data_IF_333960495428
#
_entry.id   IF_333960495428
#
_cell.length_a   1.000
_cell.length_b   1.000
_cell.length_c   1.000
_cell.angle_alpha   90.00
_cell.angle_beta   90.00
_cell.angle_gamma   90.00
#
_symmetry.space_group_name_H-M   'P 1'
#
loop_
_entity.id
_entity.type
_entity.pdbx_description
1 polymer ?
#
# COMPACT_ATOMS: atom_id res chain seq x y z
N UNK A 1 -4.68 3.17 0.03
CA UNK A 1 -2.89 3.55 0.26
C UNK A 1 -2.36 4.54 0.75
N UNK A 2 -2.38 4.81 2.16
CA UNK A 2 -1.89 5.67 3.20
C UNK A 2 -1.05 6.23 2.80
N UNK A 3 0.42 5.92 1.69
CA UNK A 3 1.49 6.55 1.48
C UNK A 3 1.14 7.73 0.43
N UNK A 4 -0.25 7.51 -0.79
CA UNK A 4 -0.61 8.37 -1.49
C UNK A 4 -1.28 9.57 -0.68
N UNK A 5 -1.74 9.62 0.84
CA UNK A 5 -2.33 10.76 1.44
C UNK A 5 -1.38 11.67 2.26
N UNK A 6 -0.66 10.62 2.87
CA UNK A 6 0.11 11.14 4.24
C UNK A 6 0.31 12.60 3.82
N UNK A 7 0.57 13.65 4.70
CA UNK A 7 1.26 15.00 4.71
C UNK A 7 0.77 15.97 3.62
N UNK A 8 0.01 15.31 2.67
CA UNK A 8 -0.41 16.36 1.27
C UNK A 8 -1.90 16.75 1.48
N UNK A 9 -1.75 17.97 0.85
CA UNK A 9 -3.10 19.09 0.67
C UNK A 9 -3.71 18.49 -0.23
N UNK A 10 -5.49 18.08 -0.20
CA UNK A 10 -6.46 18.06 -1.35
C UNK A 10 -6.03 18.39 -2.26
N UNK A 11 -5.59 19.66 -2.87
CA UNK A 11 -5.03 20.41 -4.31
C UNK A 11 -3.48 19.05 -4.93
N UNK A 12 -3.44 19.06 -4.21
CA UNK A 12 -1.99 18.10 -4.52
C UNK A 12 -2.29 16.64 -4.96
N UNK A 13 -3.54 16.29 -4.66
CA UNK A 13 -4.14 14.81 -4.90
C UNK A 13 -4.54 14.71 -6.25
N UNK A 14 -3.62 13.48 -7.16
CA UNK A 14 -4.22 13.82 -8.38
C UNK A 14 -5.41 12.83 -8.48
N UNK A 15 -6.19 12.85 -9.72
CA UNK A 15 -7.70 11.39 -9.70
C UNK A 15 -7.09 10.39 -9.60
N UNK A 16 -6.04 9.58 -9.64
CA UNK A 16 -5.20 8.00 -9.10
C UNK A 16 -5.23 8.27 -7.32
N UNK A 17 -4.92 9.04 -7.25
CA UNK A 17 -4.61 9.53 -5.74
C UNK A 17 -6.38 9.13 -4.82
N UNK A 18 -7.22 10.09 -5.91
CA UNK A 18 -8.44 10.03 -5.17
C UNK A 18 -9.25 9.09 -5.49
N UNK A 19 -8.83 8.15 -6.41
CA UNK A 19 -9.42 6.65 -6.75
C UNK A 19 -9.31 5.60 -5.97
N UNK A 20 -9.77 5.88 -5.04
CA UNK A 20 -9.65 4.77 -3.34
C UNK A 20 -10.82 4.34 -3.15
N UNK A 21 -10.92 3.01 -2.64
CA UNK A 21 -12.08 1.89 -2.27
C UNK A 21 -12.83 2.71 -1.07
N UNK A 22 -12.29 3.67 -0.67
CA UNK A 22 -12.77 4.43 0.77
C UNK A 22 -12.67 5.60 0.32
N UNK A 23 -14.13 6.49 0.93
CA UNK A 23 -14.11 7.47 1.35
C UNK A 23 -13.25 8.96 1.28
N UNK A 24 -12.94 9.92 0.38
CA UNK A 24 -12.22 10.69 1.24
C UNK A 24 -12.55 11.99 0.70
N UNK A 25 -12.23 12.99 1.07
CA UNK A 25 -12.83 14.53 1.30
C UNK A 25 -11.86 15.36 1.95
N UNK A 26 -11.85 16.52 1.66
CA UNK A 26 -10.92 18.06 1.82
C UNK A 26 -11.97 18.82 3.43
N UNK A 27 -11.00 19.04 4.39
CA UNK A 27 -12.04 19.52 5.01
C UNK A 27 -11.63 21.15 5.18
N UNK A 28 -12.60 22.24 5.66
CA UNK A 28 -12.69 23.28 5.38
C UNK A 28 -10.95 24.02 5.47
N UNK A 29 -9.71 23.65 5.63
CA UNK A 29 -8.84 23.52 5.47
C UNK A 29 -7.59 22.80 4.06
N UNK A 30 -8.60 22.71 3.52
CA UNK A 30 -7.86 21.70 2.55
C UNK A 30 -7.32 20.33 2.68
N UNK A 31 -7.22 20.11 3.84
CA UNK A 31 -6.36 19.02 4.02
C UNK A 31 -6.96 17.56 3.99
N UNK A 32 -6.82 16.70 3.58
CA UNK A 32 -7.01 15.47 3.78
C UNK A 32 -8.00 14.56 4.46
N UNK A 33 -9.03 13.82 4.15
CA UNK A 33 -9.88 13.43 5.65
C UNK A 33 -10.41 12.48 4.52
N UNK A 34 -10.03 11.23 5.62
CA UNK A 34 -10.86 9.73 5.21
C UNK A 34 -12.17 9.62 6.43
N UNK A 35 -13.22 9.19 5.49
CA UNK A 35 -14.41 8.85 6.14
C UNK A 35 -14.56 7.69 6.62
N UNK A 36 -14.93 7.37 7.85
CA UNK A 36 -14.90 6.29 8.44
C UNK A 36 -16.57 5.91 8.72
N UNK A 37 -17.59 5.26 7.87
CA UNK A 37 -18.86 4.76 8.07
C UNK A 37 -19.22 4.23 9.08
N UNK A 38 -18.39 3.27 9.88
CA UNK A 38 -18.81 2.44 10.79
C UNK A 38 -18.63 3.68 12.34
N UNK A 39 -17.78 4.36 12.13
CA UNK A 39 -17.58 5.27 13.56
C UNK A 39 -18.20 6.64 13.49
N UNK A 40 -18.84 6.91 11.95
CA UNK A 40 -19.16 7.98 11.39
C UNK A 40 -18.28 9.40 11.76
N UNK A 41 -17.05 9.24 11.73
CA UNK A 41 -16.08 9.89 11.89
C UNK A 41 -14.95 9.98 10.86
N UNK A 42 -14.62 11.46 10.84
CA UNK A 42 -13.13 11.96 9.85
C UNK A 42 -11.98 11.70 10.46
N UNK A 43 -10.88 10.90 9.87
CA UNK A 43 -9.25 10.84 10.21
C UNK A 43 -8.57 11.29 9.40
N UNK A 44 -7.32 12.23 9.92
CA UNK A 44 -6.11 12.42 8.95
C UNK A 44 -5.56 11.59 8.73
N UNK A 45 -5.21 11.22 7.35
CA UNK A 45 -4.12 10.26 7.21
C UNK A 45 -3.23 9.79 8.08
N UNK A 46 -2.80 10.73 9.09
CA UNK A 46 -1.52 10.34 10.19
C UNK A 46 -2.25 9.75 11.44
N UNK A 47 -3.31 10.20 12.02
CA UNK A 47 -4.17 9.05 12.94
C UNK A 47 -4.47 7.71 12.54
N UNK A 48 -4.76 7.26 10.62
CA UNK A 48 -5.06 6.07 10.68
C UNK A 48 -3.67 5.16 10.37
N UNK A 49 -2.32 5.99 9.99
CA UNK A 49 -0.74 5.16 9.97
C UNK A 49 -0.48 5.25 11.12
N UNK A 50 -1.14 5.61 12.28
CA UNK A 50 -0.84 5.90 13.84
C UNK A 50 -1.56 4.82 14.47
N UNK A 51 -2.71 4.14 14.24
CA UNK A 51 -3.16 2.69 13.92
C UNK A 51 -2.03 1.92 13.89
N UNK A 52 -2.03 1.75 12.60
CA UNK A 52 -1.17 0.75 11.79
C UNK A 52 0.36 0.68 12.80
N UNK A 53 0.67 1.59 12.95
CA UNK A 53 2.01 1.63 13.59
C UNK A 53 1.69 1.14 14.98
N UNK A 54 0.99 1.39 15.71
CA UNK A 54 0.62 0.96 16.91
C UNK A 54 0.54 -0.54 17.30
N UNK A 55 -0.37 -1.16 15.85
CA UNK A 55 -0.63 -2.56 15.74
C UNK A 55 0.33 -3.26 15.57
N UNK A 56 2.02 -2.69 14.53
CA UNK A 56 3.04 -3.46 14.26
C UNK A 56 3.90 -3.51 15.94
N UNK A 57 3.36 -2.23 16.66
CA UNK A 57 4.20 -2.16 17.97
C UNK A 57 3.74 -3.44 18.95
N UNK A 58 2.48 -3.21 19.34
CA UNK A 58 1.63 -4.53 19.60
C UNK A 58 2.13 -5.68 19.36
N UNK A 59 2.40 -6.05 17.82
CA UNK A 59 3.07 -7.65 17.67
C UNK A 59 3.94 -7.69 17.92
N UNK A 60 5.05 -6.95 17.66
CA UNK A 60 6.52 -6.97 17.66
C UNK A 60 6.89 -6.92 19.58
N UNK A 61 6.09 -6.46 20.33
CA UNK A 61 6.03 -6.22 22.07
C UNK A 61 5.75 -7.91 22.20
N UNK A 62 4.61 -8.20 21.29
CA UNK A 62 4.23 -9.90 21.89
C UNK A 62 5.05 -10.65 21.15
N UNK A 63 6.15 -10.83 20.13
CA UNK A 63 7.04 -11.21 19.68
C UNK A 63 8.28 -11.10 20.47
N UNK A 64 8.62 -10.02 20.83
CA UNK A 64 9.88 -9.97 21.75
C UNK A 64 10.03 -9.96 23.44
N UNK A 65 8.67 -10.06 23.57
CA UNK A 65 8.16 -10.23 25.30
C UNK A 65 8.15 -8.97 26.08
N UNK A 66 8.70 -7.84 25.55
CA UNK A 66 9.12 -6.69 25.82
C UNK A 66 8.58 -5.40 25.51
N UNK A 67 8.47 -4.30 26.35
CA UNK A 67 7.85 -3.24 25.12
C UNK A 67 8.39 -2.62 24.54
N UNK A 68 7.89 -2.21 23.13
CA UNK A 68 8.94 -1.45 22.36
C UNK A 68 8.54 0.07 22.16
N UNK A 69 9.17 1.26 22.71
CA UNK A 69 8.71 2.58 22.79
C UNK A 69 9.49 3.44 21.77
N UNK A 70 10.13 2.88 21.02
CA UNK A 70 11.14 3.54 20.00
C UNK A 70 10.81 2.91 18.30
N UNK A 71 11.24 3.91 17.12
CA UNK A 71 11.28 2.98 16.06
C UNK A 71 11.74 3.74 15.29
N UNK A 72 12.62 3.05 14.32
CA UNK A 72 13.03 3.68 12.96
C UNK A 72 11.86 3.25 11.78
N UNK A 73 11.79 4.37 11.19
CA UNK A 73 10.36 4.48 9.42
C UNK A 73 11.18 4.97 8.39
N UNK A 74 11.08 3.95 7.65
CA UNK A 74 11.37 4.11 6.54
C UNK A 74 10.44 5.28 5.83
N UNK A 75 10.36 5.89 4.77
CA UNK A 75 9.91 6.42 3.42
C UNK A 75 10.39 6.25 2.60
N UNK A 76 9.53 6.31 1.37
CA UNK A 76 10.02 6.75 0.14
C UNK A 76 11.48 7.62 -0.58
N UNK A 77 11.91 7.89 -1.39
CA UNK A 77 13.23 8.79 -1.24
C UNK A 77 12.79 10.21 -1.73
N UNK A 78 11.35 10.24 -2.47
CA UNK A 78 10.90 10.77 -2.85
C UNK A 78 9.91 11.66 -1.85
N UNK A 79 9.81 11.43 -1.25
CA UNK A 79 8.97 12.21 0.43
C UNK A 79 9.53 13.70 0.56
N UNK A 80 8.82 14.45 0.63
CA UNK A 80 9.06 15.55 0.97
C UNK A 80 9.36 15.95 2.31
N UNK A 81 9.35 17.06 2.88
CA UNK A 81 9.57 16.97 4.17
C UNK A 81 7.99 17.40 5.25
N UNK A 82 7.27 17.72 4.51
CA UNK A 82 5.84 17.57 4.98
C UNK A 82 5.48 16.04 5.51
N UNK A 83 5.28 15.53 4.19
CA UNK A 83 5.10 13.75 4.01
C UNK A 83 6.09 12.94 5.11
N UNK A 84 7.79 13.68 5.23
CA UNK A 84 7.98 12.91 6.32
C UNK A 84 8.12 13.78 7.95
N UNK A 85 7.66 14.66 7.93
CA UNK A 85 6.86 15.39 9.36
C UNK A 85 5.62 14.72 9.71
N UNK A 86 4.63 14.48 8.88
CA UNK A 86 3.39 13.65 8.69
C UNK A 86 3.79 12.34 9.80
N UNK A 87 4.89 11.71 8.68
CA UNK A 87 5.07 10.55 9.27
C UNK A 87 5.14 10.30 10.89
N UNK A 88 6.19 11.53 11.25
CA UNK A 88 7.04 11.17 12.71
C UNK A 88 5.73 11.72 13.44
N UNK A 89 4.55 12.62 13.13
CA UNK A 89 3.57 12.79 13.35
C UNK A 89 2.63 11.70 13.88
N UNK A 90 2.90 10.56 13.13
CA UNK A 90 1.65 9.57 12.79
C UNK A 90 2.31 8.78 14.25
N UNK A 91 3.95 8.52 14.35
CA UNK A 91 4.74 7.91 15.29
C UNK A 91 4.40 8.61 16.61
N UNK A 92 4.22 9.74 16.84
CA UNK A 92 4.14 10.24 17.95
C UNK A 92 2.94 10.12 18.43
N UNK A 93 1.71 9.94 17.66
CA UNK A 93 0.16 10.03 17.80
C UNK A 93 -0.19 8.39 17.93
N UNK A 94 1.21 7.56 17.85
CA UNK A 94 0.76 5.68 17.76
C UNK A 94 1.91 5.56 19.24
N UNK A 95 2.27 6.83 19.75
CA UNK A 95 3.08 6.51 21.82
C UNK A 95 4.19 5.98 20.98
N UNK A 96 4.84 6.43 20.46
CA UNK A 96 6.43 5.91 19.44
C UNK A 96 7.37 6.93 19.45
N UNK A 97 8.89 7.04 20.23
CA UNK A 97 9.40 7.88 19.86
C UNK A 97 10.28 7.93 18.04
N UNK A 98 10.29 8.08 17.48
CA UNK A 98 10.80 8.25 16.09
C UNK A 98 11.92 8.77 16.23
N UNK A 99 13.05 7.44 16.49
CA UNK A 99 13.91 8.05 16.76
C UNK A 99 14.88 8.54 14.76
N UNK A 100 14.76 8.20 13.82
CA UNK A 100 15.07 8.21 12.78
C UNK A 100 14.07 8.04 11.74
N UNK A 101 13.60 9.08 10.59
CA UNK A 101 13.32 8.55 9.31
C UNK A 101 14.14 8.08 8.44
N UNK A 102 14.49 7.14 7.76
CA UNK A 102 15.09 6.77 6.61
C UNK A 102 14.52 6.59 5.93
N UNK A 103 15.13 6.41 4.19
CA UNK A 103 15.00 6.59 2.87
C UNK A 103 14.91 4.63 2.89
N UNK A 104 13.65 4.20 2.16
CA UNK A 104 13.24 3.27 1.66
C UNK A 104 15.05 2.18 1.29
N UNK A 105 14.99 3.44 -0.38
CA UNK A 105 16.03 2.14 -0.87
C UNK A 105 17.29 2.30 0.26
N UNK A 106 17.61 3.13 0.87
CA UNK A 106 18.86 2.92 1.85
C UNK A 106 19.06 1.60 2.57
N UNK A 107 17.47 1.73 3.20
CA UNK A 107 17.48 0.55 4.05
C UNK A 107 17.10 -0.55 3.61
N UNK A 108 17.00 -0.91 2.55
CA UNK A 108 16.92 -1.98 1.33
C UNK A 108 18.74 -2.33 1.50
N UNK A 109 19.24 -1.37 1.13
CA UNK A 109 20.42 -1.46 0.82
C UNK A 109 21.18 -1.83 2.19
N UNK A 110 20.60 -1.72 3.25
CA UNK A 110 21.56 -1.68 4.70
C UNK A 110 21.04 -3.60 5.06
N UNK A 111 20.09 -3.58 5.31
CA UNK A 111 19.26 -4.86 4.88
C UNK A 111 20.50 -6.16 4.21
N UNK A 112 20.04 -5.77 3.01
CA UNK A 112 21.11 -6.87 2.03
C UNK A 112 22.34 -6.82 2.35
N UNK A 113 23.35 -5.80 3.49
CA UNK A 113 24.63 -6.19 3.78
C UNK A 113 25.79 -6.02 2.96
N UNK A 114 25.01 -4.71 2.07
CA UNK A 114 26.51 -4.39 1.74
C UNK A 114 27.81 -3.95 2.49
N UNK A 115 28.75 -4.08 1.70
CA UNK A 115 30.17 -3.87 2.46
C UNK A 115 30.48 -2.33 2.53
N UNK A 116 30.10 -1.88 3.99
CA UNK A 116 30.19 -0.13 3.86
C UNK A 116 31.55 -0.14 3.89
N UNK A 117 32.71 -0.52 3.96
CA UNK A 117 34.21 -0.88 3.37
C UNK A 117 34.65 -0.43 1.40
N UNK A 118 33.80 -0.93 0.78
CA UNK A 118 33.90 -0.99 -0.35
C UNK A 118 33.20 0.16 -1.07
N UNK A 119 33.72 1.17 -2.11
CA UNK A 119 32.66 2.12 -2.83
C UNK A 119 32.49 1.28 -4.19
N UNK A 120 31.17 1.59 -4.00
CA UNK A 120 30.56 0.84 -4.92
C UNK A 120 29.09 1.67 -5.31
N UNK A 121 28.34 0.96 -6.64
CA UNK A 121 27.29 1.73 -7.00
C UNK A 121 26.13 0.75 -7.13
N UNK A 122 24.59 0.81 -6.45
CA UNK A 122 23.72 -0.43 -6.52
C UNK A 122 22.59 0.46 -7.19
N UNK A 123 22.01 -0.59 -7.85
CA UNK A 123 20.18 -0.13 -7.83
C UNK A 123 19.41 -0.41 -7.11
N UNK A 124 18.66 -0.22 -6.34
CA UNK A 124 17.33 -0.65 -5.56
C UNK A 124 16.05 -0.95 -6.58
N UNK A 125 15.32 -1.72 -6.49
CA UNK A 125 14.30 -1.73 -7.41
C UNK A 125 13.11 -2.34 -6.41
N UNK A 126 12.10 -1.35 -6.42
CA UNK A 126 11.59 -1.49 -4.66
C UNK A 126 10.02 -1.58 -5.74
N UNK A 127 9.77 -2.89 -5.95
CA UNK A 127 8.08 -2.96 -6.22
C UNK A 127 6.93 -3.46 -5.42
N UNK A 128 6.18 -2.25 -4.69
CA UNK A 128 5.69 -2.95 -3.89
C UNK A 128 3.97 -3.00 -3.61
N UNK A 129 3.56 -3.13 -3.13
CA UNK A 129 2.13 -3.02 -3.28
C UNK A 129 1.24 -2.14 -3.77
N UNK A 130 1.60 -1.05 -3.23
CA UNK A 130 1.05 0.70 -4.29
C UNK A 130 1.99 1.34 -4.98
N UNK A 131 3.07 1.46 -4.78
CA UNK A 131 4.52 2.00 -5.75
C UNK A 131 5.20 1.19 -6.48
N UNK A 132 6.23 1.91 -7.00
CA UNK A 132 6.93 1.36 -7.88
C UNK A 132 8.44 2.37 -7.71
N UNK A 133 9.49 1.99 -6.89
CA UNK A 133 10.65 2.59 -6.94
C UNK A 133 11.90 2.17 -7.12
N UNK A 134 12.56 2.76 -8.25
CA UNK A 134 13.92 2.59 -8.70
C UNK A 134 15.08 3.55 -7.93
N UNK A 135 16.03 3.36 -7.44
CA UNK A 135 17.03 4.33 -7.26
C UNK A 135 18.18 3.80 -7.29
N UNK A 136 19.16 4.38 -7.64
CA UNK A 136 20.73 4.70 -7.82
C UNK A 136 21.41 5.34 -6.64
N UNK A 137 22.15 3.95 -5.83
CA UNK A 137 23.09 4.20 -4.12
C UNK A 137 24.38 4.51 -4.77
N UNK A 138 24.90 5.13 -4.65
CA UNK A 138 26.39 5.42 -4.21
C UNK A 138 26.62 5.21 -2.59
N UNK A 139 27.27 4.12 -2.74
CA UNK A 139 28.09 3.62 -0.98
C UNK A 139 29.53 3.56 -1.08
N UNK A 140 29.96 4.72 -0.07
CA UNK A 140 31.55 5.18 0.22
C UNK A 140 31.55 5.23 1.41
N UNK A 141 32.79 4.69 1.97
CA UNK A 141 32.72 5.58 3.55
C UNK A 141 32.29 5.34 4.37
N UNK A 142 31.33 4.11 4.04
CA UNK A 142 30.34 3.94 5.62
C UNK A 142 29.23 4.71 5.45
N UNK A 143 29.08 6.03 3.84
CA UNK A 143 27.84 6.66 3.66
C UNK A 143 27.23 5.92 2.83
N UNK A 144 25.45 6.06 2.75
CA UNK A 144 24.07 5.89 1.78
C UNK A 144 24.00 7.00 1.14
N UNK A 145 24.47 7.24 -0.10
CA UNK A 145 24.57 8.37 -0.85
C UNK A 145 23.36 8.17 -1.92
N UNK A 146 22.05 8.53 -2.09
CA UNK A 146 20.83 8.68 -2.93
C UNK A 146 21.35 9.38 -4.02
N UNK A 147 21.87 8.95 -5.36
CA UNK A 147 22.14 9.73 -6.48
C UNK A 147 20.80 9.75 -7.34
N UNK A 148 20.09 9.58 -7.45
CA UNK A 148 19.11 9.37 -8.26
C UNK A 148 17.86 8.12 -8.04
N UNK A 149 16.40 9.02 -7.89
CA UNK A 149 15.49 8.07 -7.85
C UNK A 149 14.60 8.38 -9.06
N UNK A 150 13.57 7.74 -9.51
CA UNK A 150 12.68 7.06 -10.50
C UNK A 150 11.52 6.53 -10.05
N UNK A 151 10.31 6.33 -10.47
CA UNK A 151 9.10 5.24 -10.23
C UNK A 151 8.07 5.71 -10.79
N UNK A 152 6.64 5.13 -9.89
CA UNK A 152 5.53 5.18 -10.24
C UNK A 152 4.94 5.30 -8.80
N UNK A 153 4.46 6.31 -8.31
CA UNK A 153 3.72 6.41 -7.25
C UNK A 153 2.07 5.52 -7.21
N UNK A 154 1.47 5.23 -8.42
CA UNK A 154 0.74 4.84 -9.05
C UNK A 154 0.80 3.44 -9.38
N UNK A 155 1.94 2.81 -9.28
CA UNK A 155 2.18 1.70 -9.58
C UNK A 155 2.73 0.71 -8.59
N UNK A 156 1.80 -0.71 -8.72
CA UNK A 156 2.66 -1.83 -7.64
C UNK A 156 1.59 -2.64 -7.55
N UNK A 157 1.31 -3.63 -6.46
CA UNK A 157 0.89 -5.40 -6.41
C UNK A 157 -0.89 -5.35 -6.76
N UNK A 158 -1.43 -3.91 -6.22
CA UNK A 158 -2.79 -3.51 -5.88
C UNK A 158 -3.00 -3.58 -7.46
N UNK A 159 -2.41 -2.66 -8.25
CA UNK A 159 -3.16 -2.33 -9.57
C UNK A 159 -2.83 -3.74 -10.92
N UNK A 160 -2.34 -4.55 -10.18
CA UNK A 160 -2.25 -5.99 -10.82
C UNK A 160 -3.38 -6.89 -10.52
N UNK A 161 -3.72 -6.58 -9.22
CA UNK A 161 -4.35 -7.19 -8.97
C UNK A 161 -6.10 -6.73 -9.40
N UNK A 162 -6.42 -5.18 -9.84
CA UNK A 162 -7.00 -4.38 -10.20
C UNK A 162 -7.49 -5.30 -11.72
N UNK A 163 -5.95 -5.09 -12.04
CA UNK A 163 -6.29 -5.38 -13.59
C UNK A 163 -7.26 -6.93 -13.48
N UNK A 164 -6.53 -8.19 -13.02
CA UNK A 164 -7.38 -9.06 -12.74
C UNK A 164 -8.97 -9.04 -12.73
N UNK A 165 -9.54 -8.27 -11.30
CA UNK A 165 -10.22 -8.24 -11.10
C UNK A 165 -11.29 -7.91 -12.59
N UNK A 166 -10.82 -6.86 -13.03
CA UNK A 166 -11.47 -5.67 -14.07
C UNK A 166 -11.86 -7.36 -15.67
N UNK A 167 -10.73 -7.67 -15.56
CA UNK A 167 -10.68 -9.17 -16.26
C UNK A 167 -11.87 -10.07 -16.07
N UNK A 168 -11.78 -10.27 -14.93
CA UNK A 168 -13.03 -11.49 -14.58
C UNK A 168 -14.42 -10.86 -14.30
N UNK A 169 -14.40 -9.38 -14.01
CA UNK A 169 -15.87 -8.89 -13.87
C UNK A 169 -16.24 -9.03 -15.42
N UNK A 170 -15.28 -8.51 -16.47
CA UNK A 170 -15.74 -8.07 -17.75
C UNK A 170 -16.48 -9.51 -18.49
N UNK A 171 -15.36 -10.53 -18.29
CA UNK A 171 -15.79 -11.73 -18.68
C UNK A 171 -17.00 -12.53 -18.07
N UNK A 172 -17.18 -12.16 -16.73
CA UNK A 172 -18.39 -12.12 -16.08
C UNK A 172 -19.81 -11.46 -16.23
N UNK A 173 -19.59 -10.06 -16.54
CA UNK A 173 -20.84 -9.55 -17.56
C UNK A 173 -21.14 -9.94 -18.94
N UNK A 174 -19.92 -10.22 -19.60
CA UNK A 174 -20.58 -10.96 -20.88
C UNK A 174 -21.18 -11.94 -21.02
N UNK A 175 -20.91 -12.87 -20.27
CA UNK A 175 -21.39 -14.10 -20.02
C UNK A 175 -23.04 -13.92 -19.05
N UNK A 176 -23.16 -13.84 -18.21
CA UNK A 176 -24.16 -13.58 -17.31
C UNK A 176 -24.82 -12.31 -16.92
N UNK A 177 -24.72 -10.92 -18.09
CA UNK A 177 -25.15 -9.88 -18.30
C UNK A 177 -25.35 -8.67 -16.60
N UNK A 178 -24.51 -9.20 -15.73
CA UNK A 178 -24.36 -9.10 -14.37
C UNK A 178 -22.83 -8.46 -14.24
N UNK A 179 -22.50 -7.07 -13.86
CA UNK A 179 -21.50 -6.59 -13.58
C UNK A 179 -20.83 -6.33 -12.04
N UNK A 180 -20.20 -7.74 -11.46
CA UNK A 180 -20.14 -7.60 -10.00
C UNK A 180 -19.53 -6.60 -9.55
N UNK A 181 -18.61 -5.39 -10.20
CA UNK A 181 -18.42 -4.80 -9.55
C UNK A 181 -19.05 -3.67 -9.11
N UNK A 182 -20.15 -3.26 -9.38
CA UNK A 182 -21.56 -2.88 -8.65
C UNK A 182 -21.79 -3.52 -7.69
N UNK A 183 -21.55 -4.51 -6.99
CA UNK A 183 -21.89 -4.92 -5.28
C UNK A 183 -21.03 -5.06 -4.82
N UNK A 184 -20.65 -4.63 -3.73
CA UNK A 184 -19.13 -4.25 -2.61
C UNK A 184 -19.44 -5.64 -2.43
N UNK A 185 -20.07 -6.49 -1.91
CA UNK A 185 -19.44 -8.07 -1.76
C UNK A 185 -18.53 -9.20 -2.86
N UNK A 186 -19.45 -8.80 -3.72
CA UNK A 186 -18.93 -9.50 -5.04
C UNK A 186 -17.77 -8.81 -5.32
N UNK A 187 -17.61 -7.66 -5.30
CA UNK A 187 -15.78 -6.86 -5.66
C UNK A 187 -15.03 -7.29 -4.33
N UNK A 188 -15.30 -7.42 -3.55
CA UNK A 188 -14.38 -7.34 -2.53
C UNK A 188 -13.89 -9.13 -2.39
N UNK A 189 -14.68 -10.38 -2.66
CA UNK A 189 -14.57 -11.39 -3.30
C UNK A 189 -13.45 -11.65 -3.90
N UNK A 190 -13.83 -10.71 -5.62
CA UNK A 190 -13.38 -10.72 -6.28
C UNK A 190 -11.44 -10.29 -6.03
N UNK A 191 -11.73 -8.92 -5.54
CA UNK A 191 -10.62 -8.80 -5.05
C UNK A 191 -9.39 -9.51 -4.22
N UNK A 192 -10.01 -10.08 -3.10
CA UNK A 192 -9.30 -11.75 -2.41
C UNK A 192 -8.72 -12.37 -3.65
N UNK A 193 -9.55 -13.22 -3.78
CA UNK A 193 -9.35 -14.30 -5.13
C UNK A 193 -8.35 -13.42 -6.22
N UNK A 194 -8.39 -12.08 -7.05
CA UNK A 194 -6.78 -11.73 -7.58
C UNK A 194 -5.79 -12.10 -6.69
N UNK A 195 -6.04 -11.53 -5.73
CA UNK A 195 -4.51 -11.16 -4.86
C UNK A 195 -4.25 -12.73 -5.07
N UNK A 196 -5.15 -13.34 -4.44
CA UNK A 196 -4.44 -14.45 -4.20
C UNK A 196 -3.77 -15.79 -5.44
N UNK A 197 -4.85 -15.07 -6.62
CA UNK A 197 -4.63 -15.82 -7.61
C UNK A 197 -2.89 -15.23 -8.35
N UNK A 198 -2.57 -13.80 -8.31
CA UNK A 198 -1.71 -13.05 -8.39
C UNK A 198 -0.42 -14.06 -7.58
N UNK A 199 -0.74 -14.28 -6.30
CA UNK A 199 0.61 -14.75 -5.53
C UNK A 199 1.17 -15.92 -5.91
N UNK A 200 -0.08 -17.24 -6.28
CA UNK A 200 0.08 -18.14 -6.74
C UNK A 200 0.72 -18.35 -8.15
N UNK A 201 0.05 -17.52 -8.85
CA UNK A 201 0.75 -17.14 -10.02
C UNK A 201 2.25 -16.86 -10.24
N UNK A 202 2.87 -16.51 -8.79
CA UNK A 202 4.67 -16.24 -8.41
C UNK A 202 4.90 -17.54 -8.62
N UNK A 203 4.85 -18.74 -8.15
CA UNK A 203 4.91 -20.41 -8.28
C UNK A 203 4.39 -21.15 -8.96
N UNK A 204 3.65 -20.83 -9.73
CA UNK A 204 2.77 -21.76 -10.67
C UNK A 204 2.42 -21.11 -12.30
N UNK A 205 2.15 -21.77 -12.88
CA UNK A 205 2.03 -21.54 -14.24
C UNK A 205 0.39 -21.06 -14.49
N UNK A 206 -0.21 -21.92 -13.59
CA UNK A 206 -2.31 -21.65 -13.82
C UNK A 206 -2.34 -21.87 -12.26
N UNK A 207 -3.53 -21.01 -12.15
CA UNK A 207 -4.20 -21.05 -11.02
C UNK A 207 -5.50 -21.11 -11.50
N UNK A 208 -6.67 -21.61 -10.72
CA UNK A 208 -7.91 -21.68 -10.16
C UNK A 208 -8.66 -20.81 -9.45
N UNK A 209 -9.59 -19.75 -10.27
CA UNK A 209 -10.81 -18.71 -9.36
C UNK A 209 -11.97 -19.54 -9.57
N UNK A 210 -12.63 -20.00 -8.04
CA UNK A 210 -13.37 -20.51 -7.85
C UNK A 210 -14.23 -19.31 -6.79
N UNK A 211 -15.39 -18.92 -7.50
CA UNK A 211 -16.03 -18.21 -6.34
C UNK A 211 -18.05 -18.39 -6.30
N UNK A 212 -18.04 -19.51 -5.77
CA UNK A 212 -19.75 -19.86 -5.59
C UNK A 212 -20.71 -18.76 -5.13
N UNK A 213 -22.10 -18.55 -5.11
CA UNK A 213 -22.76 -18.05 -5.25
C UNK A 213 -22.17 -16.21 -5.21
N UNK A 214 -21.48 -15.64 -6.37
CA UNK A 214 -21.06 -14.51 -6.52
C UNK A 214 -22.03 -13.46 -6.95
N UNK A 215 -22.89 -13.70 -7.38
CA UNK A 215 -24.59 -13.14 -7.69
C UNK A 215 -25.61 -13.93 -8.02
N UNK A 216 -26.68 -13.01 -8.02
CA UNK A 216 -27.84 -13.84 -7.89
C UNK A 216 -28.94 -13.41 -9.26
N UNK A 217 -29.08 -14.03 -10.66
CA UNK A 217 -29.94 -13.55 -11.29
C UNK A 217 -31.40 -14.21 -11.35
N UNK A 218 -32.22 -13.70 -11.90
CA UNK A 218 -33.74 -14.51 -11.93
C UNK A 218 -33.58 -16.21 -12.01
N UNK A 219 -32.98 -16.27 -13.19
CA UNK A 219 -32.64 -18.21 -12.98
C UNK A 219 -32.08 -18.38 -12.08
N UNK A 220 -31.67 -17.91 -10.82
CA UNK A 220 -30.94 -18.38 -9.76
C UNK A 220 -29.72 -18.03 -9.39
N UNK A 221 -28.66 -18.93 -8.63
CA UNK A 221 -27.55 -18.12 -7.89
C UNK A 221 -26.56 -18.22 -9.49
N UNK A 222 -25.75 -17.63 -9.26
CA UNK A 222 -24.26 -17.71 -10.17
C UNK A 222 -23.37 -17.93 -9.37
N UNK A 223 -22.17 -18.35 -10.25
CA UNK A 223 -20.90 -18.80 -9.89
C UNK A 223 -19.77 -18.39 -10.94
N UNK A 224 -18.65 -17.73 -10.42
CA UNK A 224 -17.63 -17.81 -11.20
C UNK A 224 -16.45 -18.86 -11.43
N UNK A 225 -16.08 -19.52 -12.26
CA UNK A 225 -14.86 -20.44 -12.45
C UNK A 225 -14.32 -20.27 -13.38
N UNK A 226 -12.82 -19.74 -13.40
CA UNK A 226 -11.73 -19.77 -14.74
C UNK A 226 -10.67 -20.09 -14.24
N UNK A 227 -9.58 -20.51 -15.16
CA UNK A 227 -8.62 -20.93 -14.95
C UNK A 227 -7.21 -19.96 -15.65
#
# INVERSE_FOLDING_TARGET
NLKRLIGRQWQELDEASQAVAYTIRANDLGQVRVVCPATEREYAPEELVACLLRKLVDDAATYLGEEVEAAVVTVPAYFDDSQRQATRDAGRLAGLTIERILNEPTAAALAYGFDRSRSQTVLVFDLGGGTFDVSLLRIANGVFDVKATSGDTQLGGNDFDQRIVDWLAEGFQQANGVDLRRDRQALQRLLEAAEKAKQELSGTLKTTISLPFIATAESGPLHLETS
#
